data_IF_215447120623
#
_entry.id   IF_215447120623
#
_cell.length_a   1.000
_cell.length_b   1.000
_cell.length_c   1.000
_cell.angle_alpha   90.00
_cell.angle_beta   90.00
_cell.angle_gamma   90.00
#
_symmetry.space_group_name_H-M   'P 1'
#
loop_
_entity.id
_entity.type
_entity.pdbx_description
1 polymer ?
#
# COMPACT_ATOMS: atom_id res chain seq x y z
N UNK A 1 -3.03 -33.91 -17.42
CA UNK A 1 -2.86 -32.61 -17.12
C UNK A 1 -2.40 -32.38 -15.90
N UNK A 2 -1.03 -31.90 -15.59
CA UNK A 2 -0.65 -31.18 -13.94
C UNK A 2 -1.55 -30.56 -13.35
N UNK A 3 -1.74 -30.90 -11.91
CA UNK A 3 -2.71 -29.96 -11.20
C UNK A 3 -1.61 -28.95 -10.95
N UNK A 4 -1.94 -27.77 -11.44
CA UNK A 4 -1.35 -26.09 -10.70
C UNK A 4 -1.57 -25.95 -9.38
N UNK A 5 -0.92 -26.65 -8.23
CA UNK A 5 -0.54 -26.18 -6.93
C UNK A 5 -1.44 -25.06 -6.95
N UNK A 6 -1.88 -24.52 -6.03
CA UNK A 6 -2.17 -23.04 -5.41
C UNK A 6 -1.39 -22.36 -4.85
N UNK A 7 -0.85 -21.20 -5.38
CA UNK A 7 0.32 -20.39 -5.10
C UNK A 7 0.03 -20.51 -3.47
N UNK A 8 1.41 -20.80 -2.29
CA UNK A 8 0.71 -20.48 -0.80
C UNK A 8 0.45 -19.21 -0.56
N UNK A 9 -0.66 -19.26 0.35
CA UNK A 9 -1.08 -17.66 0.82
C UNK A 9 -0.01 -17.28 1.32
N UNK A 10 -0.30 -15.87 1.56
CA UNK A 10 0.12 -14.81 1.81
C UNK A 10 0.09 -14.53 3.36
N UNK A 11 0.52 -15.20 3.96
CA UNK A 11 -0.23 -14.73 5.94
C UNK A 11 0.30 -13.37 6.19
N UNK A 12 -0.33 -12.03 6.37
CA UNK A 12 0.45 -11.36 7.36
C UNK A 12 -0.48 -10.86 8.67
N UNK A 13 0.56 -10.58 9.18
CA UNK A 13 0.44 -9.76 10.79
C UNK A 13 -0.41 -8.72 10.58
N UNK A 14 -0.87 -8.44 10.91
CA UNK A 14 -1.72 -6.81 11.62
C UNK A 14 -1.93 -6.25 12.90
N UNK A 15 -1.09 -5.41 13.90
CA UNK A 15 -1.35 -5.32 14.50
C UNK A 15 -3.08 -4.74 15.11
N UNK A 16 -3.34 -4.88 16.23
CA UNK A 16 -5.06 -4.75 16.46
C UNK A 16 -5.23 -3.42 16.12
N UNK A 17 -4.68 -1.77 16.51
CA UNK A 17 -5.14 -1.22 16.01
C UNK A 17 -5.59 -0.86 14.16
N UNK A 18 -4.66 -1.20 13.16
CA UNK A 18 -4.62 -1.31 11.95
C UNK A 18 -5.52 -2.46 11.05
N UNK A 19 -5.57 -3.57 12.28
CA UNK A 19 -6.81 -4.53 12.01
C UNK A 19 -8.46 -3.68 12.26
N UNK A 20 -8.58 -3.06 13.26
CA UNK A 20 -9.68 -2.55 13.41
C UNK A 20 -10.40 -1.29 12.54
N UNK A 21 -9.22 -0.83 12.22
CA UNK A 21 -9.31 0.47 11.20
C UNK A 21 -10.04 -0.22 9.63
N UNK A 22 -8.64 -1.70 9.02
CA UNK A 22 -9.65 -2.45 8.37
C UNK A 22 -11.09 -2.82 8.34
N UNK A 23 -11.01 -3.29 9.60
CA UNK A 23 -12.77 -3.99 9.73
C UNK A 23 -13.41 -2.33 9.56
N UNK A 24 -13.33 -1.73 9.92
CA UNK A 24 -14.10 -0.31 9.48
C UNK A 24 -14.45 -0.06 8.40
N UNK A 25 -13.36 -0.08 7.04
CA UNK A 25 -13.26 0.27 5.91
C UNK A 25 -13.98 -1.00 5.27
N UNK A 26 -13.74 -2.15 5.88
CA UNK A 26 -14.93 -3.34 5.23
C UNK A 26 -16.37 -2.74 5.31
N UNK A 27 -16.47 -2.66 6.78
CA UNK A 27 -18.03 -2.04 6.88
C UNK A 27 -18.27 -1.10 6.53
N UNK A 28 -17.25 0.10 5.65
CA UNK A 28 -18.15 1.20 4.45
C UNK A 28 -18.35 0.90 3.85
N UNK A 29 -17.50 0.18 2.72
CA UNK A 29 -17.34 -0.63 1.64
C UNK A 29 -17.95 -1.49 1.12
N UNK A 30 -18.33 -2.24 1.95
CA UNK A 30 -18.90 -3.51 1.73
C UNK A 30 -17.74 -4.56 0.95
N UNK A 31 -16.54 -4.33 1.27
CA UNK A 31 -15.87 -5.34 0.73
C UNK A 31 -15.19 -5.71 1.80
N UNK A 32 -14.58 -7.09 1.45
CA UNK A 32 -14.09 -7.79 2.83
C UNK A 32 -12.82 -7.62 2.89
N UNK A 33 -12.04 -7.64 4.56
CA UNK A 33 -10.82 -7.11 4.50
C UNK A 33 -10.06 -7.61 3.46
N UNK A 34 -9.70 -9.02 3.16
CA UNK A 34 -8.99 -9.54 2.06
C UNK A 34 -8.86 -8.70 0.80
N UNK A 35 -10.24 -8.58 0.30
CA UNK A 35 -10.69 -8.00 -0.98
C UNK A 35 -9.28 -6.80 -0.83
N UNK A 36 -10.24 -6.01 0.30
CA UNK A 36 -9.35 -4.32 0.36
C UNK A 36 -7.80 -4.18 0.26
N UNK A 37 -7.29 -6.03 1.21
CA UNK A 37 -5.65 -5.80 1.08
C UNK A 37 -5.48 -6.26 -0.27
N UNK A 38 -6.05 -7.37 -1.21
CA UNK A 38 -5.61 -7.21 -2.57
C UNK A 38 -5.66 -6.43 -3.27
N UNK A 39 -6.43 -5.75 -3.28
CA UNK A 39 -6.46 -4.19 -4.41
C UNK A 39 -5.52 -3.01 -3.74
N UNK A 40 -5.36 -3.20 -2.52
CA UNK A 40 -3.94 -1.94 -2.18
C UNK A 40 -3.04 -2.72 -2.59
N UNK A 41 -2.94 -3.69 -2.53
CA UNK A 41 -2.03 -4.60 -3.04
C UNK A 41 -1.52 -4.09 -4.56
N UNK A 42 -2.43 -4.47 -5.58
CA UNK A 42 -2.46 -4.18 -7.05
C UNK A 42 -1.64 -2.94 -6.94
N UNK A 43 -2.81 -1.72 -6.07
CA UNK A 43 -2.13 -0.48 -6.54
C UNK A 43 -0.97 -0.33 -5.94
N UNK A 44 -0.39 -0.60 -4.65
CA UNK A 44 0.85 -0.70 -4.27
C UNK A 44 1.98 -0.96 -6.11
N UNK A 45 1.50 -2.37 -6.65
CA UNK A 45 2.16 -2.60 -7.33
C UNK A 45 2.60 -1.75 -8.74
N UNK A 46 1.26 -1.74 -9.32
CA UNK A 46 1.18 -0.52 -9.95
C UNK A 46 1.90 0.88 -9.99
N UNK A 47 1.71 1.79 -8.70
CA UNK A 47 2.57 2.72 -8.45
C UNK A 47 4.08 2.34 -8.25
N UNK A 48 4.06 1.50 -8.12
CA UNK A 48 5.72 0.85 -8.02
C UNK A 48 6.26 0.95 -9.02
N UNK A 49 5.75 0.35 -10.68
CA UNK A 49 5.97 -0.17 -11.80
C UNK A 49 5.84 1.36 -12.12
N UNK A 50 4.74 2.39 -12.35
CA UNK A 50 4.93 3.40 -12.54
C UNK A 50 6.23 4.45 -12.15
N UNK A 51 6.29 4.69 -10.83
CA UNK A 51 7.05 5.93 -10.32
C UNK A 51 8.32 5.26 -9.28
N UNK A 52 8.64 3.91 -9.62
CA UNK A 52 9.71 3.23 -8.81
C UNK A 52 9.92 3.44 -7.08
N UNK A 53 10.92 3.57 -7.00
CA UNK A 53 11.25 4.13 -5.04
C UNK A 53 10.59 4.80 -4.23
N UNK A 54 10.16 6.19 -5.41
CA UNK A 54 9.50 7.65 -4.98
C UNK A 54 8.22 7.09 -4.39
N UNK A 55 7.92 6.29 -4.41
CA UNK A 55 6.20 6.11 -3.53
C UNK A 55 6.24 5.63 -2.01
N UNK A 56 8.24 5.40 -1.83
CA UNK A 56 8.53 5.17 0.05
C UNK A 56 8.57 6.62 0.36
N UNK A 57 9.25 7.35 -0.49
CA UNK A 57 9.97 8.92 0.23
C UNK A 57 9.45 9.40 1.19
N UNK A 58 7.93 9.74 1.07
CA UNK A 58 6.86 10.07 2.09
C UNK A 58 6.33 9.09 2.95
N UNK A 59 6.73 7.95 2.98
CA UNK A 59 6.62 7.17 4.06
C UNK A 59 7.86 7.35 5.04
N UNK A 60 9.18 7.22 4.51
CA UNK A 60 10.13 7.08 5.51
C UNK A 60 10.77 8.76 5.62
N UNK A 61 9.98 9.63 5.81
CA UNK A 61 10.22 11.26 5.89
C UNK A 61 11.21 11.41 5.04
N UNK A 62 11.73 10.93 3.78
CA UNK A 62 12.45 11.59 3.12
C UNK A 62 11.74 12.64 1.98
N UNK A 63 11.37 13.92 2.76
CA UNK A 63 11.06 14.76 2.64
C UNK A 63 12.38 15.70 1.84
N UNK A 64 12.54 15.23 0.59
CA UNK A 64 13.75 15.67 0.00
C UNK A 64 13.21 17.42 -0.12
N UNK A 65 13.54 18.26 1.16
CA UNK A 65 13.29 20.11 0.88
C UNK A 65 13.66 20.47 -0.33
N UNK A 66 12.27 20.61 -0.89
CA UNK A 66 12.27 21.70 -2.35
C UNK A 66 12.44 22.91 -1.09
N UNK A 67 13.55 23.27 -0.40
CA UNK A 67 13.51 24.67 -0.34
C UNK A 67 14.94 24.98 -0.99
N UNK A 68 15.25 25.64 -2.28
CA UNK A 68 16.02 26.48 -3.16
C UNK A 68 15.63 27.23 -3.99
N UNK A 69 14.81 28.26 -3.27
CA UNK A 69 15.31 29.96 -3.98
C UNK A 69 14.64 30.35 -5.34
N UNK A 70 13.44 30.83 -4.96
CA UNK A 70 13.37 32.67 -5.87
C UNK A 70 12.76 33.16 -4.60
N UNK A 71 13.96 34.29 -3.85
CA UNK A 71 13.73 35.24 -3.43
C UNK A 71 15.16 35.62 -3.95
N UNK A 72 14.74 36.56 -4.92
CA UNK A 72 15.44 38.26 -5.63
C UNK A 72 14.94 38.37 -6.55
N UNK A 73 14.58 39.92 -6.43
CA UNK A 73 14.68 40.75 -6.12
C UNK A 73 13.55 41.86 -6.09
#
# INVERSE_FOLDING_TARGET
MPLKEKPPRLTVYLPDTEKKELEKMSKNTGFSQTQLVVMATHSLLANYKAKGNIIFTELIGLNLNEKSSQNES
#
